data_IF_484195224858
#
_entry.id   IF_484195224858
#
_cell.length_a   1.000
_cell.length_b   1.000
_cell.length_c   1.000
_cell.angle_alpha   90.00
_cell.angle_beta   90.00
_cell.angle_gamma   90.00
#
_symmetry.space_group_name_H-M   'P 1'
#
loop_
_entity.id
_entity.type
_entity.pdbx_description
1 polymer ?
#
# COMPACT_ATOMS: atom_id res chain seq x y z
N UNK A 1 10.90 23.98 -4.29
CA UNK A 1 9.58 22.73 -4.37
C UNK A 1 10.18 21.51 -5.16
N UNK A 2 10.64 20.86 -4.46
CA UNK A 2 10.10 19.04 -4.79
C UNK A 2 11.28 18.39 -3.98
N UNK A 3 11.06 18.20 -2.94
CA UNK A 3 11.72 16.82 -1.98
C UNK A 3 11.48 15.51 -2.34
N UNK A 4 11.97 14.88 -3.32
CA UNK A 4 11.91 13.38 -3.72
C UNK A 4 13.35 13.16 -3.34
N UNK A 5 13.84 13.64 -2.31
CA UNK A 5 15.23 13.01 -1.45
C UNK A 5 14.82 11.10 -1.39
N UNK A 6 15.41 10.52 -2.55
CA UNK A 6 15.27 8.98 -1.83
C UNK A 6 16.33 8.40 -0.41
N UNK A 7 15.57 8.44 0.69
CA UNK A 7 16.34 7.63 1.77
C UNK A 7 15.76 6.63 1.72
N UNK A 8 16.72 5.62 3.04
CA UNK A 8 16.35 4.09 2.88
C UNK A 8 15.34 4.18 3.59
N UNK A 9 13.95 3.56 3.49
CA UNK A 9 12.71 3.65 3.91
C UNK A 9 12.11 4.31 3.21
N UNK A 10 12.00 4.19 1.82
CA UNK A 10 10.85 4.77 0.79
C UNK A 10 9.60 3.35 0.99
N UNK A 11 8.81 3.88 1.62
CA UNK A 11 7.69 2.88 1.20
C UNK A 11 7.45 2.37 -0.06
N UNK A 12 7.10 1.45 -0.29
CA UNK A 12 6.91 0.89 -1.89
C UNK A 12 5.23 1.54 -2.39
N UNK A 13 5.55 1.76 -3.45
CA UNK A 13 4.55 3.03 -4.06
C UNK A 13 3.89 1.33 -4.89
N UNK A 14 1.51 1.59 -4.91
CA UNK A 14 1.00 1.14 -5.44
C UNK A 14 0.75 1.25 -6.72
N UNK A 15 0.60 0.07 -7.48
CA UNK A 15 0.43 0.38 -8.80
C UNK A 15 -1.17 -0.44 -9.05
N UNK A 16 -2.03 0.94 -9.83
CA UNK A 16 -3.47 0.64 -9.84
C UNK A 16 -3.91 0.62 -11.52
N UNK A 17 -4.58 -0.83 -11.95
CA UNK A 17 -5.15 -0.70 -13.01
C UNK A 17 -6.52 0.77 -12.84
N UNK A 18 -6.64 1.44 -13.61
CA UNK A 18 -7.93 2.48 -14.16
C UNK A 18 -8.84 1.87 -15.02
N UNK A 19 -9.78 0.74 -14.59
CA UNK A 19 -10.82 0.34 -15.19
C UNK A 19 -12.10 1.23 -15.12
N UNK A 20 -12.68 1.47 -16.61
CA UNK A 20 -13.98 2.19 -16.22
C UNK A 20 -14.74 1.31 -16.99
N UNK A 21 -16.16 0.99 -16.21
CA UNK A 21 -17.35 0.66 -16.39
C UNK A 21 -18.51 1.39 -16.17
N UNK A 22 -19.05 1.65 -17.18
CA UNK A 22 -20.18 2.57 -17.53
C UNK A 22 -20.29 3.78 -16.72
N UNK A 23 -20.43 3.45 -15.65
CA UNK A 23 -20.58 4.92 -14.76
C UNK A 23 -19.85 4.99 -13.61
N UNK A 24 -18.63 4.47 -13.62
CA UNK A 24 -17.25 3.96 -12.20
C UNK A 24 -16.29 3.96 -12.47
N UNK A 25 -15.28 4.26 -12.27
CA UNK A 25 -14.17 3.93 -12.30
C UNK A 25 -14.21 3.14 -10.99
N UNK A 26 -13.23 2.05 -11.88
CA UNK A 26 -12.80 0.86 -10.63
C UNK A 26 -10.99 0.75 -10.84
N UNK A 27 -11.09 1.50 -9.62
CA UNK A 27 -9.01 0.94 -9.27
C UNK A 27 -9.02 -0.16 -8.56
N UNK A 28 -8.25 -1.29 -9.19
CA UNK A 28 -7.96 -2.32 -9.49
C UNK A 28 -6.35 -2.35 -8.61
N UNK A 29 -5.88 -2.98 -7.39
CA UNK A 29 -4.45 -3.06 -7.33
C UNK A 29 -3.36 -3.73 -8.15
N UNK A 30 -2.86 -3.74 -8.91
CA UNK A 30 -1.99 -5.00 -9.60
C UNK A 30 -0.66 -4.97 -9.47
N UNK A 31 -0.26 -4.47 -9.09
CA UNK A 31 1.70 -4.33 -8.47
C UNK A 31 2.28 -3.39 -7.45
N UNK A 32 3.24 -3.65 -7.54
CA UNK A 32 4.13 -2.38 -6.59
C UNK A 32 5.15 -1.34 -7.60
N UNK A 33 5.43 -0.78 -7.09
CA UNK A 33 6.59 0.43 -8.00
C UNK A 33 7.45 0.57 -6.88
N UNK A 34 9.07 0.82 -6.93
CA UNK A 34 9.83 1.24 -6.46
C UNK A 34 10.92 2.69 -7.25
N UNK A 35 11.41 3.38 -6.84
CA UNK A 35 11.61 4.66 -7.27
C UNK A 35 13.28 4.42 -7.48
N UNK A 36 13.90 4.43 -7.93
CA UNK A 36 15.39 4.28 -8.83
C UNK A 36 16.04 5.60 -8.38
N UNK A 37 17.32 5.53 -8.08
CA UNK A 37 18.39 6.73 -7.82
C UNK A 37 18.58 7.75 -8.45
N UNK A 38 18.39 7.65 -9.70
CA UNK A 38 18.51 7.79 -11.29
C UNK A 38 17.10 8.97 -11.42
N UNK A 39 15.97 8.46 -10.29
CA UNK A 39 14.54 9.17 -10.91
C UNK A 39 14.03 8.56 -11.72
N UNK A 40 14.29 7.03 -12.83
CA UNK A 40 13.22 6.34 -13.10
C UNK A 40 12.63 5.50 -11.87
N UNK A 41 11.54 4.58 -11.98
CA UNK A 41 10.69 3.83 -11.32
C UNK A 41 10.67 2.39 -12.15
N UNK A 42 11.11 1.52 -11.09
CA UNK A 42 10.37 0.42 -11.60
C UNK A 42 8.90 -0.33 -11.44
N UNK A 43 8.56 -1.07 -12.39
CA UNK A 43 7.36 -1.43 -11.95
C UNK A 43 6.89 -2.65 -11.78
N UNK A 44 6.67 -3.33 -11.19
CA UNK A 44 6.42 -4.64 -10.71
C UNK A 44 5.00 -5.16 -10.91
N UNK A 45 4.42 -5.95 -11.88
CA UNK A 45 3.24 -6.36 -12.10
C UNK A 45 2.86 -7.32 -11.81
N UNK A 46 1.91 -7.77 -10.68
CA UNK A 46 1.44 -9.15 -10.78
C UNK A 46 0.18 -9.78 -11.86
N UNK A 47 -0.46 -8.49 -12.58
CA UNK A 47 -1.61 -8.99 -13.49
C UNK A 47 -1.36 -8.10 -14.56
N UNK A 48 -2.05 -8.74 -16.15
CA UNK A 48 -1.82 -7.60 -17.34
C UNK A 48 -3.25 -6.93 -17.14
N UNK A 49 -3.25 -5.27 -17.36
CA UNK A 49 -4.07 -4.22 -16.94
C UNK A 49 -5.29 -4.19 -18.01
N UNK A 50 -5.93 -5.93 -18.63
CA UNK A 50 -6.97 -5.81 -19.69
C UNK A 50 -8.32 -5.40 -19.24
N UNK A 51 -8.10 -4.39 -20.52
CA UNK A 51 -9.12 -3.24 -20.60
C UNK A 51 -9.21 -1.80 -20.43
N UNK A 52 -7.75 -1.54 -19.77
CA UNK A 52 -7.24 0.23 -19.95
C UNK A 52 -5.94 0.29 -20.32
N UNK A 53 -5.94 1.44 -20.99
CA UNK A 53 -4.84 2.12 -20.88
C UNK A 53 -4.01 2.92 -20.30
N UNK A 54 -4.66 2.87 -18.99
CA UNK A 54 -4.50 3.33 -17.83
C UNK A 54 -3.48 2.91 -16.22
N UNK A 55 -2.67 3.35 -16.23
CA UNK A 55 -2.06 3.06 -14.69
C UNK A 55 -1.94 4.30 -14.11
N UNK A 56 -2.18 4.14 -12.82
CA UNK A 56 -1.76 4.89 -11.46
C UNK A 56 -0.98 4.37 -10.43
N UNK A 57 0.52 5.04 -10.04
CA UNK A 57 1.01 4.65 -9.58
C UNK A 57 0.73 5.90 -8.08
N UNK A 58 0.59 5.63 -6.97
CA UNK A 58 0.51 6.01 -5.91
C UNK A 58 0.80 5.41 -4.68
N UNK A 59 0.88 6.16 -3.71
CA UNK A 59 1.35 5.93 -1.96
C UNK A 59 -0.05 5.00 -1.84
N UNK A 60 0.17 3.30 -1.17
CA UNK A 60 -1.02 2.95 -0.68
C UNK A 60 -1.60 3.57 0.40
N UNK A 61 -2.95 3.49 0.46
CA UNK A 61 -3.51 3.95 1.55
C UNK A 61 -3.35 3.11 2.61
N UNK A 62 -3.26 3.90 4.04
CA UNK A 62 -3.22 2.86 5.28
C UNK A 62 -3.74 1.64 5.74
N UNK A 63 -5.25 1.99 5.07
CA UNK A 63 -6.53 0.95 5.05
C UNK A 63 -5.96 -0.37 4.64
N UNK A 64 -5.33 0.06 2.91
CA UNK A 64 -5.42 -1.69 2.01
C UNK A 64 -4.12 -2.11 2.34
N UNK A 65 -2.91 -1.33 2.71
CA UNK A 65 -1.74 -2.47 3.13
C UNK A 65 -2.51 -2.93 4.96
N UNK A 66 -2.83 -4.16 4.67
CA UNK A 66 -3.44 -4.96 6.47
C UNK A 66 -2.13 -4.56 7.46
N UNK A 67 -1.11 -4.18 7.21
CA UNK A 67 -0.26 -4.17 8.10
C UNK A 67 -0.87 -2.53 9.31
N UNK A 68 -1.84 -2.74 10.00
CA UNK A 68 -1.86 -1.63 10.86
C UNK A 68 -0.96 -1.52 11.79
N UNK A 69 -0.88 -0.02 11.66
CA UNK A 69 0.23 1.04 12.28
C UNK A 69 0.56 0.31 13.15
N UNK A 70 1.93 -0.12 13.59
CA UNK A 70 2.12 -0.85 15.02
C UNK A 70 2.27 0.53 15.75
N UNK A 71 1.45 -0.10 16.99
CA UNK A 71 1.28 1.30 17.29
C UNK A 71 0.05 1.01 18.33
N UNK A 72 -0.26 0.03 18.49
CA UNK A 72 -1.54 -0.43 20.02
C UNK A 72 -1.47 -1.36 20.42
N UNK A 73 -0.81 -1.33 21.00
CA UNK A 73 -0.75 -2.36 21.98
C UNK A 73 -2.51 -2.52 22.99
N UNK A 74 -3.41 -3.17 22.70
CA UNK A 74 -4.51 -3.18 23.38
C UNK A 74 -3.76 -3.47 24.77
N UNK A 75 -4.28 -3.59 25.60
CA UNK A 75 -3.83 -3.42 27.15
C UNK A 75 -4.21 -4.93 27.32
N UNK A 76 -3.61 -6.04 27.64
CA UNK A 76 -3.41 -7.23 28.23
C UNK A 76 -4.75 -7.70 29.28
N UNK A 77 -5.51 -8.00 29.26
CA UNK A 77 -6.39 -8.01 30.43
C UNK A 77 -6.07 -8.86 31.48
N UNK A 78 -4.88 -8.13 32.42
CA UNK A 78 -4.40 -8.72 33.52
C UNK A 78 -5.50 -9.56 33.94
N UNK A 79 -5.67 -10.74 34.07
CA UNK A 79 -6.70 -11.80 34.53
C UNK A 79 -6.18 -11.93 35.94
N UNK A 80 -6.47 -11.13 37.51
CA UNK A 80 -6.15 -10.89 38.66
C UNK A 80 -5.52 -12.99 38.99
N UNK A 81 -5.00 -12.51 40.11
CA UNK A 81 -4.88 -14.39 40.47
C UNK A 81 -6.25 -14.19 41.48
N UNK A 82 -7.20 -14.97 40.62
CA UNK A 82 -8.33 -15.94 41.25
C UNK A 82 -7.25 -17.25 42.04
N UNK A 83 -7.74 -16.74 43.25
CA UNK A 83 -7.25 -18.05 44.05
C UNK A 83 -7.72 -19.06 44.52
N UNK A 84 -6.86 -20.35 44.89
CA UNK A 84 -6.83 -21.44 44.57
C UNK A 84 -5.70 -22.03 45.62
N UNK A 85 -6.22 -23.35 46.32
CA UNK A 85 -7.43 -23.41 47.59
C UNK A 85 -6.50 -23.04 49.05
#
# INVERSE_FOLDING_TARGET
MNDSASGPGKKPLAVYAIIDRKDKSHWIKIGSAFSNRDGSTNVYLDALPIGTNRLQIREPRAWEDGRAPNGSGAPTPELGPEGQP
#
